data_IF_543724440814
#
_entry.id   IF_543724440814
#
_cell.length_a   1.000
_cell.length_b   1.000
_cell.length_c   1.000
_cell.angle_alpha   90.00
_cell.angle_beta   90.00
_cell.angle_gamma   90.00
#
_symmetry.space_group_name_H-M   'P 1'
#
loop_
_entity.id
_entity.type
_entity.pdbx_description
1 polymer ?
#
# COMPACT_ATOMS: atom_id res chain seq x y z
N UNK A 1 -7.29 -23.43 6.11
CA UNK A 1 -7.16 -22.22 6.45
C UNK A 1 -7.36 -21.44 4.68
N UNK A 2 -8.36 -20.26 5.10
CA UNK A 2 -8.71 -19.37 4.12
C UNK A 2 -7.49 -18.34 4.28
N UNK A 3 -6.85 -18.01 2.66
CA UNK A 3 -5.54 -17.36 2.72
C UNK A 3 -5.49 -16.68 1.13
N UNK A 4 -5.66 -15.40 1.66
CA UNK A 4 -5.79 -14.58 0.24
C UNK A 4 -3.91 -13.65 0.34
N UNK A 5 -3.83 -14.02 -0.67
CA UNK A 5 -2.24 -13.40 -1.35
C UNK A 5 -2.21 -12.22 -1.82
N UNK A 6 -1.27 -10.96 -1.25
CA UNK A 6 -1.02 -9.66 -1.24
C UNK A 6 0.62 -9.75 -1.53
N UNK A 7 0.18 -8.17 -2.39
CA UNK A 7 1.45 -7.61 -3.63
C UNK A 7 1.54 -6.37 -2.93
N UNK A 8 2.93 -5.79 -3.44
CA UNK A 8 2.84 -4.41 -3.26
C UNK A 8 3.49 -4.13 -4.70
N UNK A 9 2.25 -3.23 -5.56
CA UNK A 9 2.49 -2.73 -6.83
C UNK A 9 2.95 -1.33 -6.69
N UNK A 10 3.82 -1.60 -7.85
CA UNK A 10 3.76 0.56 -7.62
C UNK A 10 4.05 0.68 -9.44
N UNK A 11 4.42 1.86 -9.24
CA UNK A 11 4.56 2.92 -11.10
C UNK A 11 5.78 2.26 -11.15
N UNK A 12 5.39 2.50 -12.86
CA UNK A 12 6.82 1.60 -13.27
C UNK A 12 8.10 2.65 -13.03
N UNK A 13 7.74 3.29 -13.07
CA UNK A 13 8.97 5.01 -12.78
C UNK A 13 8.74 4.80 -11.06
N UNK A 14 8.39 3.83 -10.63
CA UNK A 14 8.60 4.05 -8.87
C UNK A 14 10.48 4.38 -8.55
N UNK A 15 10.46 5.00 -7.36
CA UNK A 15 11.73 5.09 -6.59
C UNK A 15 12.08 3.37 -5.91
N UNK A 16 10.46 2.38 -6.11
CA UNK A 16 10.51 1.79 -5.07
C UNK A 16 10.99 0.12 -6.09
N UNK A 17 12.39 0.08 -6.18
CA UNK A 17 13.02 -1.21 -6.50
C UNK A 17 13.14 -2.40 -5.91
N UNK A 18 12.67 -2.12 -4.82
CA UNK A 18 12.66 -3.15 -3.90
C UNK A 18 12.08 -3.31 -2.32
N UNK A 19 11.03 -4.34 -1.91
CA UNK A 19 10.91 -4.18 -0.33
C UNK A 19 11.54 -2.85 0.32
N UNK A 20 12.89 -3.42 0.38
CA UNK A 20 13.67 -2.34 1.25
C UNK A 20 13.29 -0.48 1.22
N UNK A 21 13.51 -0.92 -0.37
CA UNK A 21 13.26 0.85 -0.52
C UNK A 21 11.84 1.39 -0.37
N UNK A 22 11.07 0.54 -0.35
CA UNK A 22 9.72 0.83 0.06
C UNK A 22 9.84 0.86 1.61
N UNK A 23 10.12 0.25 2.54
CA UNK A 23 10.32 0.01 3.89
C UNK A 23 11.02 1.02 4.07
N UNK A 24 11.93 1.32 4.18
CA UNK A 24 12.91 2.66 4.31
C UNK A 24 12.49 3.72 3.95
N UNK A 25 11.58 4.39 2.82
CA UNK A 25 11.23 5.97 2.38
C UNK A 25 9.63 6.06 3.70
N UNK A 26 8.90 4.66 3.52
CA UNK A 26 7.48 3.98 4.51
C UNK A 26 7.94 4.94 5.99
N UNK A 27 9.35 4.21 6.70
CA UNK A 27 9.84 4.63 7.88
C UNK A 27 9.86 5.73 8.10
N UNK A 28 10.58 6.47 7.07
CA UNK A 28 10.85 7.93 6.64
C UNK A 28 9.48 9.08 7.03
N UNK A 29 8.81 8.53 6.43
CA UNK A 29 7.56 9.24 6.43
C UNK A 29 6.25 8.92 6.27
N UNK A 30 5.33 8.22 6.72
CA UNK A 30 4.48 6.95 6.79
C UNK A 30 3.41 7.67 5.76
N UNK A 31 3.08 9.06 6.15
CA UNK A 31 2.03 9.78 5.19
C UNK A 31 2.22 10.05 4.22
N UNK A 32 3.84 9.78 3.42
CA UNK A 32 4.02 10.59 2.30
C UNK A 32 3.76 9.05 1.44
N UNK A 33 3.54 8.03 2.00
CA UNK A 33 3.75 6.64 0.89
C UNK A 33 1.96 6.62 1.36
N UNK A 34 1.36 7.35 -0.20
CA UNK A 34 0.28 6.59 0.05
C UNK A 34 -0.25 4.99 -0.93
N UNK A 35 -0.64 3.96 0.07
CA UNK A 35 -0.88 2.81 -0.11
C UNK A 35 -2.97 3.09 -0.93
N UNK A 36 -2.98 1.94 -2.26
CA UNK A 36 -4.60 2.16 -2.61
C UNK A 36 -5.06 0.76 -2.15
N UNK A 37 -5.91 0.18 -2.00
CA UNK A 37 -6.65 -1.13 -2.23
C UNK A 37 -7.76 -0.89 -2.39
N UNK A 38 -8.88 -2.12 -3.13
CA UNK A 38 -10.02 -2.03 -3.32
C UNK A 38 -11.19 -2.85 -1.98
N UNK A 39 -10.60 -3.02 -1.06
CA UNK A 39 -11.23 -3.75 0.17
C UNK A 39 -11.78 -2.76 1.15
N UNK A 40 -12.57 -2.69 1.53
CA UNK A 40 -13.26 -1.89 2.88
C UNK A 40 -12.55 -1.94 4.04
N UNK A 41 -12.37 -0.80 4.93
CA UNK A 41 -11.41 -0.96 6.00
C UNK A 41 -12.07 -2.28 6.60
N UNK A 42 -11.08 -3.06 7.06
CA UNK A 42 -11.12 -4.56 7.80
C UNK A 42 -10.94 -5.75 6.59
N UNK A 43 -10.99 -5.24 5.65
CA UNK A 43 -10.64 -6.36 4.34
C UNK A 43 -9.55 -6.42 4.54
N UNK A 44 -9.08 -7.24 3.18
CA UNK A 44 -7.40 -7.55 3.01
C UNK A 44 -6.72 -6.87 2.28
N UNK A 45 -6.90 -6.09 1.48
CA UNK A 45 -6.22 -5.24 0.94
C UNK A 45 -5.78 -3.71 1.90
N UNK A 46 -6.68 -3.74 2.80
CA UNK A 46 -6.72 -2.74 3.80
C UNK A 46 -5.88 -3.27 5.42
N UNK A 47 -5.90 -4.36 5.54
CA UNK A 47 -4.89 -5.29 6.55
C UNK A 47 -3.62 -5.62 6.46
N UNK A 48 -3.60 -5.77 4.90
CA UNK A 48 -1.97 -5.62 4.60
C UNK A 48 -1.52 -5.10 4.55
N UNK A 49 -1.73 -3.30 4.37
CA UNK A 49 -0.55 -2.93 4.34
C UNK A 49 -0.29 -2.41 6.62
N UNK A 50 -1.65 -2.48 6.48
CA UNK A 50 -1.56 -2.32 8.49
C UNK A 50 -0.44 -2.91 9.19
N UNK A 51 -0.74 -4.92 8.87
CA UNK A 51 -0.04 -5.61 9.59
C UNK A 51 1.18 -5.87 8.91
N UNK A 52 1.65 -5.31 7.28
CA UNK A 52 3.05 -5.09 7.10
C UNK A 52 3.35 -3.84 7.91
N UNK A 53 2.90 -2.83 8.23
CA UNK A 53 3.30 -1.59 8.77
C UNK A 53 3.55 -2.01 10.55
N UNK A 54 2.68 -3.04 10.63
CA UNK A 54 2.99 -3.67 12.07
C UNK A 54 4.80 -4.11 12.29
N UNK A 55 4.87 -4.95 10.92
CA UNK A 55 5.91 -5.97 10.89
C UNK A 55 6.84 -5.32 10.60
N UNK A 56 6.92 -4.15 9.68
CA UNK A 56 8.17 -3.58 10.10
C UNK A 56 8.37 -2.09 10.92
N UNK A 57 7.46 -2.24 11.80
CA UNK A 57 7.67 -0.81 12.64
C UNK A 57 7.22 0.20 12.60
N UNK A 58 5.96 -0.03 11.37
CA UNK A 58 5.67 1.93 10.97
C UNK A 58 4.21 1.47 12.10
N UNK A 59 3.80 2.81 12.58
CA UNK A 59 2.87 2.85 13.47
C UNK A 59 1.62 2.62 12.11
N UNK A 60 0.63 0.99 12.32
CA UNK A 60 -0.18 1.38 11.25
C UNK A 60 -1.80 2.23 11.53
N UNK A 61 -1.40 2.94 12.19
CA UNK A 61 -2.64 4.61 12.39
C UNK A 61 -1.77 5.89 11.49
N UNK A 62 -0.78 5.63 11.29
CA UNK A 62 -0.30 6.83 10.37
C UNK A 62 -0.03 6.54 8.84
N UNK A 63 -0.52 4.91 8.52
CA UNK A 63 -0.47 4.69 7.11
C UNK A 63 -1.80 5.17 5.90
N UNK A 64 -1.29 6.12 5.41
CA UNK A 64 -1.94 7.01 4.14
C UNK A 64 -2.62 5.59 3.45
N UNK A 65 -3.85 4.88 3.40
CA UNK A 65 -4.37 4.90 2.89
C UNK A 65 -5.25 5.20 2.15
N UNK A 66 -5.76 4.59 1.10
CA UNK A 66 -6.62 5.46 -0.23
C UNK A 66 -7.81 4.12 -0.41
N UNK A 67 -8.69 4.18 -0.10
CA UNK A 67 -9.82 2.62 -0.59
C UNK A 67 -10.36 2.93 -1.85
N UNK A 68 -10.37 2.21 -2.68
CA UNK A 68 -11.01 2.63 -4.51
C UNK A 68 -12.16 1.24 -4.59
N UNK A 69 -13.21 1.48 -5.26
CA UNK A 69 -14.02 0.97 -6.14
C UNK A 69 -13.75 -0.25 -6.76
N UNK A 70 -12.60 -1.15 -6.30
CA UNK A 70 -12.18 -2.14 -7.24
C UNK A 70 -10.88 -1.77 -8.27
N UNK A 71 -10.66 -3.08 -9.21
CA UNK A 71 -9.30 -3.09 -9.51
C UNK A 71 -8.92 -1.68 -10.69
N UNK A 72 -10.30 -1.71 -11.44
CA UNK A 72 -10.09 -0.51 -12.02
C UNK A 72 -9.91 0.88 -11.79
N UNK A 73 -10.42 1.37 -11.19
CA UNK A 73 -9.97 2.49 -10.44
C UNK A 73 -8.62 2.99 -9.30
N UNK A 74 -8.15 1.68 -8.66
CA UNK A 74 -7.09 2.03 -8.29
C UNK A 74 -5.55 1.39 -9.37
N UNK A 75 -6.34 0.36 -10.61
CA UNK A 75 -5.07 0.71 -11.68
C UNK A 75 -4.74 2.01 -11.60
N UNK A 76 -5.90 2.53 -12.33
CA UNK A 76 -5.65 3.77 -13.07
C UNK A 76 -5.10 5.07 -11.86
N UNK A 77 -5.36 4.56 -10.56
CA UNK A 77 -4.84 5.68 -9.79
C UNK A 77 -3.47 5.38 -9.39
N UNK A 78 -2.80 4.38 -10.15
CA UNK A 78 -1.19 3.65 -9.86
C UNK A 78 -0.78 3.77 -10.60
N UNK A 79 -1.11 4.10 -12.39
CA UNK A 79 -0.82 4.37 -13.02
C UNK A 79 -0.77 5.99 -13.40
N UNK A 80 -1.48 6.52 -12.91
CA UNK A 80 -1.60 8.46 -12.36
C UNK A 80 -0.68 8.74 -11.79
N UNK A 81 0.14 7.91 -10.84
CA UNK A 81 0.71 8.36 -10.15
C UNK A 81 0.37 8.67 -8.89
N UNK A 82 -0.85 8.73 -8.29
CA UNK A 82 -2.02 9.17 -7.23
C UNK A 82 -1.33 8.48 -6.11
N UNK A 83 -1.19 7.43 -5.95
CA UNK A 83 -1.14 6.68 -4.93
C UNK A 83 0.65 5.94 -5.24
N UNK A 84 1.52 5.82 -4.26
CA UNK A 84 2.86 5.70 -4.42
C UNK A 84 2.55 3.67 -4.22
N UNK A 85 2.09 3.13 -3.87
CA UNK A 85 1.83 1.86 -3.60
C UNK A 85 0.28 0.85 -4.03
N UNK A 86 -0.35 0.30 -4.33
CA UNK A 86 -1.06 -0.48 -4.45
C UNK A 86 -1.01 -1.98 -4.33
#
# INVERSE_FOLDING_TARGET
>A
VVEEQEGILVPADSPFRTVQDFVAAWKADPAKVTIGGGSNPGGPDHLFPMETAKAVGVDPTKVNFVSYDGGGDLLTALLGNKIAAG
#
